data_IF_705161958239
#
_entry.id   IF_705161958239
#
_cell.length_a   1.000
_cell.length_b   1.000
_cell.length_c   1.000
_cell.angle_alpha   90.00
_cell.angle_beta   90.00
_cell.angle_gamma   90.00
#
_symmetry.space_group_name_H-M   'P 1'
#
loop_
_entity.id
_entity.type
_entity.pdbx_description
1 polymer ?
#
# COMPACT_ATOMS: atom_id res chain seq x y z
N UNK A 1 -40.13 -14.02 -29.48
CA UNK A 1 -39.03 -14.48 -29.09
C UNK A 1 -37.84 -14.31 -29.16
N UNK A 2 -37.55 -12.69 -28.64
CA UNK A 2 -35.98 -12.60 -28.62
C UNK A 2 -35.10 -12.63 -27.92
N UNK A 3 -33.95 -13.91 -28.34
CA UNK A 3 -32.69 -14.25 -27.27
C UNK A 3 -31.94 -13.12 -26.85
N UNK A 4 -32.26 -13.34 -25.46
CA UNK A 4 -31.66 -12.92 -24.47
C UNK A 4 -30.66 -12.98 -24.60
N UNK A 5 -29.49 -11.70 -25.34
CA UNK A 5 -27.85 -11.92 -25.20
C UNK A 5 -27.58 -11.45 -23.26
N UNK A 6 -27.43 -12.68 -22.97
CA UNK A 6 -26.31 -12.29 -21.57
C UNK A 6 -25.04 -11.72 -21.70
N UNK A 7 -24.79 -10.49 -21.06
CA UNK A 7 -23.32 -9.78 -20.78
C UNK A 7 -22.25 -10.72 -20.48
N UNK A 8 -21.44 -10.56 -21.23
CA UNK A 8 -20.36 -11.19 -21.11
C UNK A 8 -19.46 -10.90 -19.62
N UNK A 9 -19.26 -11.84 -19.12
CA UNK A 9 -18.64 -11.49 -17.65
C UNK A 9 -17.23 -10.49 -17.90
N UNK A 10 -17.29 -9.90 -17.67
CA UNK A 10 -15.91 -9.10 -17.22
C UNK A 10 -14.82 -10.16 -16.73
N UNK A 11 -13.49 -10.28 -16.98
CA UNK A 11 -12.62 -10.99 -16.58
C UNK A 11 -12.60 -10.78 -14.96
N UNK A 12 -12.19 -11.08 -13.93
CA UNK A 12 -11.72 -11.20 -12.68
C UNK A 12 -10.42 -10.24 -12.73
N UNK A 13 -10.50 -9.27 -12.17
CA UNK A 13 -9.09 -8.36 -12.03
C UNK A 13 -8.33 -9.07 -11.78
N UNK A 14 -7.19 -9.61 -11.81
CA UNK A 14 -5.84 -10.59 -11.48
C UNK A 14 -4.91 -9.64 -11.54
N UNK A 15 -3.51 -9.89 -11.13
CA UNK A 15 -2.64 -9.54 -11.63
C UNK A 15 -1.60 -9.56 -12.61
N UNK A 16 -0.89 -8.75 -13.13
CA UNK A 16 -0.64 -9.34 -14.90
C UNK A 16 0.85 -9.98 -14.44
N UNK A 17 0.68 -11.24 -14.02
CA UNK A 17 1.54 -12.38 -13.93
C UNK A 17 2.93 -12.05 -15.07
N UNK A 18 2.50 -11.94 -16.40
CA UNK A 18 3.69 -11.69 -17.27
C UNK A 18 4.42 -10.30 -17.05
N UNK A 19 3.73 -9.47 -16.73
CA UNK A 19 4.22 -8.04 -16.58
C UNK A 19 4.80 -8.05 -15.29
N UNK A 20 5.08 -8.97 -14.43
CA UNK A 20 5.86 -8.97 -13.08
C UNK A 20 6.69 -10.15 -13.61
N UNK A 21 6.97 -10.71 -14.09
CA UNK A 21 7.99 -11.54 -15.00
C UNK A 21 9.10 -11.00 -15.20
N UNK A 22 8.60 -9.51 -16.04
CA UNK A 22 9.49 -8.46 -16.76
C UNK A 22 10.09 -7.85 -15.92
N UNK A 23 9.36 -7.09 -14.74
CA UNK A 23 9.76 -6.07 -14.13
C UNK A 23 10.74 -6.72 -13.18
N UNK A 24 10.57 -8.09 -12.79
CA UNK A 24 11.63 -8.81 -11.96
C UNK A 24 12.62 -9.55 -13.08
N UNK A 25 12.76 -9.49 -14.25
CA UNK A 25 13.33 -9.64 -15.10
C UNK A 25 14.75 -8.27 -15.56
N UNK A 26 14.31 -7.22 -15.29
CA UNK A 26 14.50 -5.99 -14.65
C UNK A 26 15.31 -5.59 -13.60
N UNK A 27 14.90 -6.17 -12.40
CA UNK A 27 15.31 -5.88 -11.21
C UNK A 27 16.39 -5.57 -11.33
N UNK A 28 17.13 -4.14 -10.37
CA UNK A 28 18.17 -3.46 -9.79
C UNK A 28 18.91 -4.50 -8.92
N UNK A 29 18.01 -5.12 -8.18
CA UNK A 29 18.59 -6.33 -7.22
C UNK A 29 18.23 -5.38 -5.20
N UNK A 30 17.47 -4.59 -5.23
CA UNK A 30 17.14 -3.61 -4.19
C UNK A 30 16.36 -4.39 -3.71
N UNK A 31 15.85 -3.94 -2.03
CA UNK A 31 15.06 -4.71 -1.52
C UNK A 31 13.59 -4.29 -1.72
N UNK A 32 13.60 -3.49 -2.76
CA UNK A 32 11.86 -3.07 -2.62
C UNK A 32 11.48 -3.64 -3.93
N UNK A 33 12.58 -4.25 -5.17
CA UNK A 33 12.26 -4.40 -6.42
C UNK A 33 10.58 -5.37 -6.36
N UNK A 34 10.80 -6.39 -5.28
CA UNK A 34 9.80 -7.27 -5.62
C UNK A 34 8.35 -6.83 -5.18
N UNK A 35 8.61 -5.79 -3.86
CA UNK A 35 7.02 -5.01 -3.17
C UNK A 35 6.66 -4.29 -4.58
N UNK A 36 7.69 -3.39 -5.46
CA UNK A 36 7.07 -2.63 -6.59
C UNK A 36 6.53 -3.32 -7.66
N UNK A 37 7.33 -4.23 -8.19
CA UNK A 37 6.94 -5.27 -9.04
C UNK A 37 5.74 -5.73 -8.89
N UNK A 38 4.84 -6.18 -7.94
CA UNK A 38 3.51 -6.78 -7.42
C UNK A 38 2.61 -5.27 -7.63
N UNK A 39 2.86 -4.73 -7.08
CA UNK A 39 2.37 -3.42 -6.80
C UNK A 39 1.86 -3.04 -8.14
N UNK A 40 2.77 -2.61 -9.00
CA UNK A 40 2.48 -2.33 -10.17
C UNK A 40 1.89 -3.57 -11.55
N UNK A 41 2.47 -4.57 -11.04
CA UNK A 41 1.43 -5.84 -11.81
C UNK A 41 0.25 -5.91 -11.16
N UNK A 42 -0.70 -5.65 -10.31
CA UNK A 42 -1.29 -5.67 -9.81
C UNK A 42 -2.15 -4.19 -10.06
N UNK A 43 -1.88 -2.90 -9.81
CA UNK A 43 -2.59 -1.90 -10.13
C UNK A 43 -2.61 -2.12 -11.91
N UNK A 44 -1.51 -2.15 -12.76
CA UNK A 44 -2.48 -2.73 -14.30
C UNK A 44 -3.15 -4.09 -14.34
N UNK A 45 -3.21 -4.84 -13.67
CA UNK A 45 -4.05 -6.02 -13.67
C UNK A 45 -5.22 -5.56 -13.25
N UNK A 46 -5.82 -4.29 -12.69
CA UNK A 46 -7.13 -3.69 -11.91
C UNK A 46 -7.13 -4.32 -10.82
N UNK A 47 -6.42 -4.89 -9.93
CA UNK A 47 -6.34 -5.28 -8.91
C UNK A 47 -5.76 -4.45 -7.74
N UNK A 48 -6.39 -4.15 -6.59
CA UNK A 48 -5.93 -2.97 -5.36
C UNK A 48 -6.91 -2.11 -5.86
N UNK A 49 -6.53 -0.70 -5.08
CA UNK A 49 -7.17 0.30 -5.04
C UNK A 49 -6.13 1.55 -5.09
N UNK A 50 -4.62 1.31 -5.65
CA UNK A 50 -4.16 2.34 -6.24
C UNK A 50 -4.37 2.88 -7.42
N UNK A 51 -3.82 4.34 -7.04
CA UNK A 51 -4.55 4.80 -9.03
C UNK A 51 -3.02 4.50 -9.43
N UNK A 52 -3.41 4.79 -10.75
CA UNK A 52 -2.03 4.84 -11.90
C UNK A 52 -1.05 5.54 -11.49
N UNK A 53 0.45 5.48 -11.71
CA UNK A 53 1.74 5.89 -10.98
C UNK A 53 1.64 5.09 -9.17
N UNK A 54 0.96 4.69 -8.47
CA UNK A 54 1.11 4.03 -7.60
C UNK A 54 0.63 4.98 -6.53
N UNK A 55 -0.17 6.00 -7.19
CA UNK A 55 0.04 7.34 -6.03
C UNK A 55 0.64 8.80 -6.47
N UNK A 56 1.83 8.33 -6.87
CA UNK A 56 2.95 9.15 -7.03
C UNK A 56 2.76 10.44 -8.08
N UNK A 57 3.27 11.50 -7.77
CA UNK A 57 3.43 11.99 -9.10
C UNK A 57 4.74 11.40 -10.00
N UNK A 58 4.62 11.79 -11.68
CA UNK A 58 4.69 11.46 -12.56
C UNK A 58 6.69 11.18 -12.50
N UNK A 59 6.87 12.39 -12.08
CA UNK A 59 8.27 12.15 -11.79
C UNK A 59 9.08 11.34 -10.51
N UNK A 60 8.22 11.25 -9.93
CA UNK A 60 9.15 10.16 -8.71
C UNK A 60 8.68 9.00 -9.55
N UNK A 61 7.41 8.51 -10.06
CA UNK A 61 7.67 6.92 -10.59
C UNK A 61 8.07 6.83 -11.78
N UNK A 62 8.49 7.91 -12.46
CA UNK A 62 9.97 7.77 -13.52
C UNK A 62 11.17 7.15 -12.81
N UNK A 63 11.05 8.10 -11.81
CA UNK A 63 12.56 7.59 -11.03
C UNK A 63 12.67 6.45 -10.54
N UNK A 64 11.09 6.00 -9.55
CA UNK A 64 11.71 4.72 -9.37
C UNK A 64 11.35 3.79 -10.09
N UNK A 65 10.93 3.64 -11.64
CA UNK A 65 10.92 2.70 -12.73
C UNK A 65 12.58 2.73 -13.16
N UNK A 66 13.42 3.92 -13.30
CA UNK A 66 15.09 3.75 -13.78
C UNK A 66 15.54 3.16 -12.62
N UNK A 67 15.52 3.55 -11.41
CA UNK A 67 16.29 2.60 -10.10
C UNK A 67 16.11 1.48 -10.34
N UNK A 68 14.89 1.08 -9.74
CA UNK A 68 14.28 -0.44 -9.41
C UNK A 68 14.05 -1.18 -10.73
N UNK A 69 14.13 -0.60 -11.61
CA UNK A 69 13.64 -1.58 -13.63
C UNK A 69 14.89 -0.98 -14.22
N UNK A 70 15.94 -1.09 -13.91
CA UNK A 70 16.11 -0.04 -15.56
C UNK A 70 16.10 -1.05 -16.96
N UNK A 71 15.77 0.28 -18.00
CA UNK A 71 15.29 -0.68 -19.02
C UNK A 71 13.90 -0.97 -19.39
N UNK A 72 12.57 -0.70 -18.28
CA UNK A 72 11.50 -1.05 -18.62
C UNK A 72 11.03 0.43 -18.59
N UNK A 73 9.96 0.85 -19.92
CA UNK A 73 9.55 1.81 -19.96
C UNK A 73 8.36 1.67 -19.94
N UNK A 74 7.72 2.50 -18.99
CA UNK A 74 5.54 2.12 -18.71
C UNK A 74 5.15 3.40 -18.91
N UNK A 75 4.50 3.54 -19.95
CA UNK A 75 3.71 5.02 -20.36
C UNK A 75 2.26 4.88 -19.15
N UNK A 76 2.07 5.81 -18.19
CA UNK A 76 1.16 5.77 -17.16
C UNK A 76 0.45 7.12 -17.49
N UNK A 77 -0.63 7.05 -17.74
CA UNK A 77 -1.57 7.94 -17.98
C UNK A 77 -2.48 8.09 -16.46
N UNK A 78 -1.59 9.41 -15.90
CA UNK A 78 -2.23 10.08 -14.78
C UNK A 78 -3.53 11.46 -15.25
N UNK A 79 -4.39 11.12 -13.77
CA UNK A 79 -5.51 11.45 -13.96
C UNK A 79 -5.24 13.00 -13.11
N UNK A 80 -5.64 14.70 -13.66
CA UNK A 80 -5.19 15.18 -12.58
C UNK A 80 -6.05 14.99 -11.43
N UNK A 81 -5.34 15.56 -10.43
CA UNK A 81 -5.62 14.88 -8.58
C UNK A 81 -6.63 16.51 -8.65
N UNK A 82 -7.92 15.60 -8.10
CA UNK A 82 -8.95 16.19 -7.69
C UNK A 82 -9.07 16.67 -6.23
N UNK A 83 -9.85 17.88 -6.01
CA UNK A 83 -9.81 18.05 -4.37
C UNK A 83 -10.12 17.40 -3.87
N UNK A 84 -9.34 16.60 -2.81
CA UNK A 84 -9.05 15.74 -1.86
C UNK A 84 -9.77 16.51 -0.28
N UNK A 85 -11.48 15.81 0.24
CA UNK A 85 -11.56 16.55 1.49
C UNK A 85 -10.83 15.55 2.41
N UNK A 86 -10.08 14.53 1.93
CA UNK A 86 -9.13 13.60 3.36
C UNK A 86 -7.52 14.23 2.83
N UNK A 87 -7.29 15.12 2.39
CA UNK A 87 -5.60 15.99 2.31
C UNK A 87 -5.72 15.98 3.75
N UNK A 88 -6.05 16.54 4.93
CA UNK A 88 -5.50 16.58 6.46
C UNK A 88 -5.03 15.27 6.55
N UNK A 89 -6.36 14.04 6.55
CA UNK A 89 -5.66 13.03 7.09
C UNK A 89 -4.57 12.17 6.02
N UNK A 90 -4.54 12.35 5.15
CA UNK A 90 -3.32 11.59 4.14
C UNK A 90 -2.43 12.35 4.16
N UNK A 91 -2.28 13.79 4.80
CA UNK A 91 -0.78 14.26 5.24
C UNK A 91 -0.32 14.02 6.49
N UNK A 92 -0.91 13.89 7.24
CA UNK A 92 -0.94 12.77 8.63
C UNK A 92 0.02 11.65 8.42
N UNK A 93 -0.64 10.55 7.70
CA UNK A 93 -0.68 9.23 7.70
C UNK A 93 1.17 9.46 7.01
N UNK A 94 1.51 10.43 6.04
CA UNK A 94 2.67 10.63 5.17
C UNK A 94 3.63 11.11 5.93
N UNK A 95 3.45 12.01 6.97
CA UNK A 95 4.06 13.11 8.38
C UNK A 95 4.56 11.42 9.35
N UNK A 96 3.78 10.61 9.41
CA UNK A 96 4.04 9.58 10.26
C UNK A 96 5.06 8.61 9.96
N UNK A 97 4.76 8.31 8.37
CA UNK A 97 5.57 7.46 7.44
C UNK A 97 7.07 7.95 7.06
N UNK A 98 7.05 9.09 6.82
CA UNK A 98 8.17 9.62 6.36
C UNK A 98 9.03 10.00 7.68
N UNK A 99 8.39 10.49 9.29
CA UNK A 99 9.15 10.41 10.22
C UNK A 99 9.88 9.03 10.71
N UNK A 100 9.05 8.06 10.53
CA UNK A 100 9.96 6.62 10.85
C UNK A 100 10.45 5.67 9.59
N UNK A 101 10.80 6.47 8.56
CA UNK A 101 11.49 5.75 7.45
C UNK A 101 12.47 4.89 7.50
N UNK A 102 13.34 3.52 6.99
CA UNK A 102 14.48 3.19 7.44
C UNK A 102 15.83 4.57 7.22
N UNK A 103 15.50 5.23 6.25
CA UNK A 103 16.23 6.66 6.30
C UNK A 103 17.85 5.74 5.17
N UNK A 104 17.50 4.67 4.45
CA UNK A 104 18.75 3.98 3.59
C UNK A 104 18.49 3.78 1.97
N UNK A 105 16.99 4.39 2.06
CA UNK A 105 17.34 4.79 0.42
C UNK A 105 15.89 5.66 0.23
N UNK A 106 15.56 6.08 -1.38
CA UNK A 106 14.94 7.04 -1.62
C UNK A 106 13.38 6.52 -1.85
N UNK A 107 13.94 5.33 -2.08
CA UNK A 107 12.79 4.33 -2.05
C UNK A 107 11.83 3.81 -1.08
N UNK A 108 11.99 4.42 0.32
CA UNK A 108 11.12 4.56 1.29
C UNK A 108 10.58 5.66 1.03
N UNK A 109 10.82 6.55 1.00
CA UNK A 109 9.93 7.70 0.54
C UNK A 109 8.77 7.16 -0.68
N UNK A 110 9.39 6.91 -1.36
CA UNK A 110 8.13 6.73 -2.42
C UNK A 110 7.10 5.70 -1.66
N UNK A 111 7.59 4.46 -1.02
CA UNK A 111 6.82 3.94 -0.43
C UNK A 111 5.86 4.36 0.52
N UNK A 112 6.64 5.31 1.23
CA UNK A 112 5.48 6.22 2.34
C UNK A 112 4.50 6.95 1.52
N UNK A 113 4.33 7.08 0.38
CA UNK A 113 3.61 8.22 -0.51
C UNK A 113 2.37 6.99 -1.47
N UNK A 114 3.23 5.84 -1.19
CA UNK A 114 2.34 4.40 -1.77
C UNK A 114 1.34 4.27 -0.61
N UNK A 115 2.22 4.00 0.42
CA UNK A 115 1.41 3.29 1.60
C UNK A 115 0.12 4.22 2.21
N UNK A 116 0.42 5.34 2.20
CA UNK A 116 -0.10 6.54 2.48
C UNK A 116 -1.88 6.80 1.43
N UNK A 117 -1.11 6.36 -0.10
CA UNK A 117 -2.20 6.48 -0.89
C UNK A 117 -3.21 4.79 -0.87
N UNK A 118 -2.88 3.90 -0.55
CA UNK A 118 -3.34 2.54 -0.17
C UNK A 118 -4.41 2.95 0.84
N UNK A 119 -3.87 3.48 2.12
CA UNK A 119 -4.14 3.95 3.43
C UNK A 119 -5.74 4.55 3.40
N UNK A 120 -6.01 5.37 1.90
CA UNK A 120 -7.08 6.04 1.62
C UNK A 120 -8.37 5.07 1.23
N UNK A 121 -8.05 4.11 0.64
CA UNK A 121 -9.10 3.01 0.45
C UNK A 121 -9.66 2.49 1.75
N UNK A 122 -10.23 1.44 1.17
CA UNK A 122 -11.50 0.96 2.00
C UNK A 122 -11.29 -0.36 3.11
N UNK A 123 -10.15 -1.28 1.73
CA UNK A 123 -10.15 -2.51 2.17
C UNK A 123 -8.69 -2.87 3.15
N UNK A 124 -8.40 -3.64 3.46
CA UNK A 124 -7.34 -4.18 3.93
C UNK A 124 -6.21 -3.60 3.45
N UNK A 125 -5.16 -3.03 4.46
CA UNK A 125 -4.08 -2.46 3.50
C UNK A 125 -3.06 -2.84 2.39
N UNK A 126 -2.92 -4.47 2.65
CA UNK A 126 -2.15 -5.54 1.75
C UNK A 126 -2.80 -5.53 0.28
N UNK A 127 -4.22 -5.18 0.31
CA UNK A 127 -5.48 -5.58 -0.55
C UNK A 127 -5.86 -4.11 -1.45
N UNK A 128 -5.49 -2.98 -0.94
CA UNK A 128 -5.30 -1.60 -1.60
C UNK A 128 -4.38 -1.69 -1.98
N UNK A 129 -2.99 -2.24 -1.69
CA UNK A 129 -1.71 -2.17 -2.14
C UNK A 129 -1.34 -2.96 -3.56
N UNK A 130 -2.26 -4.03 -3.74
CA UNK A 130 -2.29 -5.08 -4.79
C UNK A 130 -1.45 -6.14 -4.07
N UNK A 131 -0.34 -6.03 -2.84
CA UNK A 131 0.22 -7.07 -2.46
C UNK A 131 -0.83 -8.81 -2.84
N UNK A 132 0.12 -9.61 -2.90
CA UNK A 132 -0.18 -10.81 -2.93
C UNK A 132 -0.59 -11.68 -1.48
N UNK A 133 0.00 -11.04 -0.58
CA UNK A 133 -0.30 -11.67 1.10
C UNK A 133 0.17 -10.76 2.03
N UNK A 134 -0.75 -10.93 2.75
CA UNK A 134 -0.32 -10.20 4.35
C UNK A 134 0.81 -10.27 4.51
N UNK A 135 1.66 -11.58 4.87
CA UNK A 135 3.04 -11.48 4.92
C UNK A 135 3.72 -10.43 3.93
N UNK A 136 3.89 -9.93 2.42
CA UNK A 136 4.75 -9.03 2.16
C UNK A 136 3.84 -7.69 2.18
N UNK A 137 2.74 -7.27 3.29
CA UNK A 137 2.95 -6.11 3.96
C UNK A 137 3.74 -6.11 4.91
N UNK A 138 3.97 -7.16 5.85
CA UNK A 138 4.70 -6.93 7.30
C UNK A 138 6.10 -7.03 6.43
N UNK A 139 6.60 -7.51 5.69
CA UNK A 139 7.75 -7.40 5.13
C UNK A 139 8.34 -5.97 4.59
N UNK A 140 6.82 -5.40 4.18
CA UNK A 140 7.05 -3.81 3.48
C UNK A 140 7.24 -2.93 4.80
N UNK A 141 6.47 -3.42 5.66
CA UNK A 141 6.70 -2.06 7.00
C UNK A 141 8.08 -2.96 7.77
N UNK A 142 8.58 -4.19 7.47
CA UNK A 142 10.00 -4.04 8.52
C UNK A 142 11.22 -3.61 7.75
N UNK A 143 10.55 -3.41 6.76
CA UNK A 143 11.83 -2.84 5.69
C UNK A 143 11.80 -1.50 5.71
N UNK A 144 11.12 -0.56 5.59
CA UNK A 144 10.82 0.24 4.59
C UNK A 144 11.10 1.44 6.30
N UNK A 145 9.84 0.78 7.70
CA UNK A 145 9.55 1.81 8.45
C UNK A 145 9.93 0.95 9.62
N UNK A 146 11.01 0.55 9.93
CA UNK A 146 11.63 -0.98 11.22
C UNK A 146 10.64 0.20 12.79
N UNK A 147 10.94 1.22 12.80
CA UNK A 147 10.97 1.69 13.95
C UNK A 147 9.46 1.50 14.08
N UNK A 148 8.26 1.86 13.46
CA UNK A 148 6.86 1.42 13.16
C UNK A 148 6.82 0.05 13.77
N UNK A 149 7.83 -0.57 12.68
CA UNK A 149 7.13 -2.81 12.85
C UNK A 149 7.29 -2.90 14.34
N UNK A 150 8.94 -2.54 15.10
CA UNK A 150 8.90 -2.76 15.70
C UNK A 150 7.95 -2.59 17.41
N UNK A 151 7.52 -1.51 17.10
CA UNK A 151 5.89 -1.22 17.88
C UNK A 151 4.57 -1.94 17.76
N UNK A 152 4.37 -2.26 16.52
CA UNK A 152 3.39 -3.84 16.21
C UNK A 152 4.01 -4.99 16.67
N UNK A 153 3.95 -4.83 17.85
CA UNK A 153 4.39 -6.43 18.29
C UNK A 153 3.55 -7.84 18.42
N UNK A 154 1.88 -7.17 18.20
CA UNK A 154 1.14 -7.78 18.85
C UNK A 154 -0.08 -8.58 17.15
N UNK A 155 0.91 -7.94 16.60
CA UNK A 155 0.55 -7.99 14.39
C UNK A 155 -1.16 -7.36 14.91
N UNK A 156 -1.06 -6.91 15.06
CA UNK A 156 -2.47 -5.42 14.57
C UNK A 156 -2.56 -5.23 13.45
N UNK A 157 -3.87 -5.43 13.05
CA UNK A 157 -3.81 -4.92 11.46
C UNK A 157 -3.50 -3.26 11.37
N UNK A 158 -2.21 -3.64 9.98
CA UNK A 158 -1.43 -2.16 9.70
C UNK A 158 -2.22 -0.87 9.89
N UNK A 159 -3.45 -0.96 9.01
CA UNK A 159 -4.12 0.28 9.03
C UNK A 159 -4.39 0.64 10.41
N UNK A 160 -5.20 -0.22 10.78
CA UNK A 160 -5.34 0.45 12.41
C UNK A 160 -4.56 0.59 13.42
N UNK A 161 -3.20 -0.12 13.22
CA UNK A 161 -2.06 0.51 13.87
C UNK A 161 -1.49 1.73 13.41
N UNK A 162 -1.50 2.34 12.41
CA UNK A 162 -0.74 3.62 12.21
C UNK A 162 -1.57 4.87 12.79
N UNK A 163 -3.32 4.20 12.08
CA UNK A 163 -4.38 5.38 12.75
C UNK A 163 -4.18 5.25 14.36
N UNK A 164 -3.87 4.45 15.17
CA UNK A 164 -3.50 4.61 16.53
C UNK A 164 -2.57 5.05 16.81
N UNK A 165 -1.08 5.20 16.16
CA UNK A 165 0.26 5.96 16.55
C UNK A 165 -0.42 7.24 15.89
N UNK A 166 -1.55 7.72 15.26
CA UNK A 166 -1.59 9.34 14.76
C UNK A 166 -2.18 9.41 16.21
N UNK A 167 -3.17 9.21 16.54
CA UNK A 167 -4.03 9.31 18.08
C UNK A 167 -3.04 9.51 18.97
N UNK A 168 -1.88 8.67 19.64
CA UNK A 168 -1.07 8.91 20.35
C UNK A 168 -0.18 9.89 20.51
N UNK A 169 0.58 10.13 18.93
CA UNK A 169 1.39 11.42 18.83
C UNK A 169 0.22 12.98 19.38
N UNK A 170 -1.32 12.76 19.20
CA UNK A 170 -2.13 13.79 19.67
C UNK A 170 -2.75 13.59 21.00
N UNK A 171 -1.98 12.54 22.16
CA UNK A 171 -2.33 12.23 23.23
C UNK A 171 -3.58 12.01 23.24
N UNK A 172 -4.33 11.37 22.43
CA UNK A 172 -5.97 10.93 22.19
C UNK A 172 -5.68 9.35 22.71
N UNK A 173 -6.62 9.31 23.79
CA UNK A 173 -6.66 7.45 24.01
C UNK A 173 -7.63 6.71 22.85
N UNK A 174 -7.06 6.15 21.77
CA UNK A 174 -7.77 5.86 21.28
C UNK A 174 -8.55 4.62 21.66
N UNK A 175 -7.69 3.49 22.50
CA UNK A 175 -8.86 2.68 22.96
C UNK A 175 -9.46 2.88 24.55
N UNK A 176 -10.16 2.32 24.54
CA UNK A 176 -10.95 2.76 25.89
C UNK A 176 -10.63 1.65 27.04
N UNK A 177 -10.02 0.65 26.58
CA UNK A 177 -10.26 -0.61 27.43
C UNK A 177 -9.04 -1.04 28.19
N UNK A 178 -9.21 -1.55 29.42
CA UNK A 178 -7.74 -1.57 30.25
C UNK A 178 -7.21 -2.06 29.85
N UNK A 179 -7.27 -3.05 28.65
CA UNK A 179 -6.18 -4.03 27.98
C UNK A 179 -7.10 -4.94 27.15
N UNK A 180 -6.12 -4.60 25.47
CA UNK A 180 -6.43 -5.16 24.73
C UNK A 180 -7.49 -6.17 24.74
N UNK A 181 -6.99 -7.49 25.64
CA UNK A 181 -7.87 -9.00 25.82
C UNK A 181 -8.82 -8.80 25.85
N UNK A 182 -9.65 -7.60 27.01
CA UNK A 182 -10.67 -7.79 27.39
C UNK A 182 -11.49 -6.35 26.45
N UNK A 183 -10.61 -5.77 25.23
CA UNK A 183 -11.50 -5.54 24.10
C UNK A 183 -12.27 -5.89 23.36
N UNK A 184 -13.72 -5.09 23.22
CA UNK A 184 -15.15 -6.06 22.67
C UNK A 184 -14.55 -6.19 20.72
N UNK A 185 -13.60 -5.01 20.81
CA UNK A 185 -13.20 -4.84 19.36
C UNK A 185 -11.93 -5.24 19.15
N UNK A 186 -10.63 -6.62 20.02
CA UNK A 186 -10.02 -6.98 19.99
C UNK A 186 -9.82 -7.97 18.58
N UNK A 187 -11.39 -8.68 18.14
CA UNK A 187 -11.08 -9.35 16.92
C UNK A 187 -10.89 -8.46 15.88
N UNK A 188 -11.62 -7.43 16.01
CA UNK A 188 -11.13 -6.36 14.59
C UNK A 188 -10.40 -5.58 15.22
N UNK A 189 -9.29 -5.66 15.33
CA UNK A 189 -8.33 -4.99 15.80
C UNK A 189 -6.81 -6.21 15.10
N UNK A 190 -7.55 -7.48 15.89
CA UNK A 190 -5.87 -8.46 15.74
C UNK A 190 -6.55 -9.58 14.97
N UNK A 191 -7.84 -9.50 14.97
CA UNK A 191 -8.08 -10.69 13.72
C UNK A 191 -7.28 -11.27 12.60
N UNK A 192 -7.58 -12.02 11.88
CA UNK A 192 -6.93 -12.28 10.67
C UNK A 192 -7.82 -11.38 9.55
N UNK A 193 -7.19 -11.21 8.60
CA UNK A 193 -7.70 -10.49 7.07
C UNK A 193 -7.44 -11.07 6.28
N UNK A 194 -8.58 -11.85 5.72
CA UNK A 194 -9.44 -12.62 4.53
C UNK A 194 -8.97 -11.80 3.09
#
# INVERSE_FOLDING_TARGET
MQPDTMPAQKPAAQPDQGLYAELMAHAAGLSNDALFAQMISSQIGGVGALPPGLGLEERDFSALLTDHFPGVELVIRCKAAEADSRAPERDDVLGLLLQHRAHRHMSEQWMAEIVTAACMASDHLWQDLGLWSRDHLSRLMMQNFPALAARNVHDMKWKKFLYKQLCEQEGINACRAPSCEYCTDYLNCFGPEE
#
